data_IF_376093990228
#
_entry.id   IF_376093990228
#
_cell.length_a   1.000
_cell.length_b   1.000
_cell.length_c   1.000
_cell.angle_alpha   90.00
_cell.angle_beta   90.00
_cell.angle_gamma   90.00
#
_symmetry.space_group_name_H-M   'P 1'
#
loop_
_entity.id
_entity.type
_entity.pdbx_description
1 polymer ?
#
# COMPACT_ATOMS: atom_id res chain seq x y z
N UNK A 1 21.73 -22.74 -5.52
CA UNK A 1 21.68 -21.51 -6.02
C UNK A 1 19.56 -21.67 -6.43
N UNK A 2 18.97 -21.45 -5.82
CA UNK A 2 17.71 -21.51 -5.26
C UNK A 2 17.33 -19.76 -6.15
N UNK A 3 16.85 -20.07 -7.11
CA UNK A 3 15.73 -19.16 -8.10
C UNK A 3 14.89 -19.81 -8.01
N UNK A 4 14.05 -18.64 -7.77
CA UNK A 4 12.11 -19.09 -7.53
C UNK A 4 11.94 -19.48 -6.35
N UNK A 5 10.81 -19.51 -5.51
CA UNK A 5 10.18 -20.13 -4.61
C UNK A 5 9.94 -21.48 -5.58
N UNK A 6 10.15 -22.52 -4.29
CA UNK A 6 9.81 -24.00 -4.55
C UNK A 6 8.16 -23.82 -5.07
N UNK A 7 7.83 -24.44 -6.14
CA UNK A 7 6.20 -24.81 -6.53
C UNK A 7 5.64 -25.38 -5.63
N UNK A 8 4.41 -25.02 -5.28
CA UNK A 8 3.39 -26.06 -4.10
C UNK A 8 3.60 -27.53 -4.21
N UNK A 9 3.45 -27.78 -5.49
CA UNK A 9 3.02 -28.94 -5.76
C UNK A 9 4.56 -29.82 -4.84
N UNK A 10 5.80 -29.53 -5.17
CA UNK A 10 7.41 -29.97 -4.92
C UNK A 10 7.30 -29.94 -3.19
N UNK A 11 6.84 -28.91 -2.86
CA UNK A 11 6.51 -29.02 -1.37
C UNK A 11 5.79 -29.91 -0.73
N UNK A 12 4.67 -30.04 -1.25
CA UNK A 12 3.88 -31.47 -0.78
C UNK A 12 4.57 -32.79 -1.21
N UNK A 13 4.91 -32.90 -2.32
CA UNK A 13 5.92 -34.00 -2.54
C UNK A 13 6.76 -34.48 -1.65
N UNK A 14 7.57 -33.55 -1.19
CA UNK A 14 8.65 -33.67 -0.07
C UNK A 14 7.86 -33.98 1.56
N UNK A 15 7.00 -33.32 1.48
CA UNK A 15 6.14 -33.30 2.47
C UNK A 15 5.58 -34.67 3.04
N UNK A 16 4.96 -35.42 2.34
CA UNK A 16 4.38 -36.52 2.02
C UNK A 16 5.65 -37.99 2.30
N UNK A 17 7.32 -37.53 1.65
CA UNK A 17 8.00 -38.39 1.78
C UNK A 17 8.86 -38.53 2.60
N UNK A 18 8.61 -37.08 3.65
CA UNK A 18 9.32 -37.17 4.73
C UNK A 18 8.34 -37.50 5.97
N UNK A 19 7.07 -36.89 6.39
CA UNK A 19 5.91 -37.11 7.18
C UNK A 19 5.22 -38.46 6.85
N UNK A 20 5.18 -39.08 6.16
CA UNK A 20 4.55 -40.14 5.80
C UNK A 20 2.44 -40.14 5.58
N UNK A 21 2.22 -38.57 6.04
CA UNK A 21 0.93 -38.33 6.35
C UNK A 21 0.64 -37.88 4.69
N UNK A 22 -1.44 -38.60 4.91
CA UNK A 22 -2.38 -37.67 3.55
C UNK A 22 -2.43 -36.41 3.91
N UNK A 23 -1.08 -35.65 3.35
CA UNK A 23 -1.68 -34.20 2.96
C UNK A 23 -1.85 -34.25 1.71
N UNK A 24 -2.89 -32.96 1.76
CA UNK A 24 -3.27 -32.37 0.15
C UNK A 24 -2.88 -30.97 -0.20
N UNK A 25 -2.91 -30.45 -1.12
CA UNK A 25 -2.34 -29.05 -1.57
C UNK A 25 -2.86 -27.73 -0.45
N UNK A 26 -3.59 -28.30 0.28
CA UNK A 26 -4.53 -27.57 1.14
C UNK A 26 -3.86 -26.94 2.55
N UNK A 27 -3.24 -28.11 2.68
CA UNK A 27 -2.20 -28.42 3.87
C UNK A 27 -1.08 -27.33 3.78
N UNK A 28 -0.52 -27.61 2.59
CA UNK A 28 1.09 -26.87 2.04
C UNK A 28 0.18 -25.37 2.18
N UNK A 29 -0.87 -25.14 1.64
CA UNK A 29 -0.89 -23.64 1.58
C UNK A 29 -1.23 -22.96 2.63
N UNK A 30 -2.45 -23.90 3.50
CA UNK A 30 -2.17 -23.27 4.86
C UNK A 30 -0.99 -23.24 5.76
N UNK A 31 0.04 -24.16 5.74
CA UNK A 31 1.21 -23.89 6.22
C UNK A 31 2.05 -22.69 5.46
N UNK A 32 2.28 -22.82 4.66
CA UNK A 32 2.86 -21.11 3.87
C UNK A 32 1.93 -20.04 4.07
N UNK A 33 0.77 -19.98 4.70
CA UNK A 33 0.03 -19.03 4.84
C UNK A 33 0.27 -18.61 6.62
N UNK A 34 0.38 -19.76 7.25
CA UNK A 34 1.12 -19.53 8.79
C UNK A 34 2.05 -18.91 8.88
N UNK A 35 3.17 -19.76 8.41
CA UNK A 35 4.89 -19.18 8.35
C UNK A 35 4.84 -17.75 7.91
N UNK A 36 3.97 -17.48 6.71
CA UNK A 36 4.07 -15.99 6.46
C UNK A 36 3.22 -14.71 7.54
N UNK A 37 2.21 -15.42 8.42
CA UNK A 37 1.83 -14.64 9.27
C UNK A 37 2.15 -14.93 10.31
N UNK A 38 3.07 -15.71 10.60
CA UNK A 38 4.40 -15.40 12.20
C UNK A 38 5.45 -14.57 11.36
N UNK A 39 5.85 -14.74 10.40
CA UNK A 39 7.16 -13.63 9.85
C UNK A 39 6.45 -12.45 9.84
N UNK A 40 5.14 -11.59 9.44
CA UNK A 40 4.74 -10.63 9.18
C UNK A 40 4.24 -10.21 10.88
N UNK A 41 4.37 -11.16 11.93
CA UNK A 41 4.46 -10.19 13.37
C UNK A 41 5.47 -10.38 14.35
N UNK A 42 6.54 -10.61 13.55
CA UNK A 42 7.83 -10.38 13.99
C UNK A 42 7.91 -9.07 14.40
N UNK A 43 8.36 -8.86 15.67
CA UNK A 43 8.92 -7.77 16.05
C UNK A 43 9.52 -6.90 15.41
N UNK A 44 10.42 -7.32 14.96
CA UNK A 44 11.73 -6.64 14.27
C UNK A 44 11.18 -5.97 13.12
N UNK A 45 10.48 -6.48 12.08
CA UNK A 45 9.68 -5.95 11.04
C UNK A 45 9.21 -4.40 11.45
N UNK A 46 8.13 -4.85 12.49
CA UNK A 46 7.76 -3.64 12.29
C UNK A 46 8.16 -2.59 13.38
N UNK A 47 9.46 -3.13 14.41
CA UNK A 47 10.47 -2.02 14.69
C UNK A 47 11.28 -1.18 13.15
N UNK A 48 11.66 -1.62 12.23
CA UNK A 48 12.11 -1.17 10.93
C UNK A 48 11.44 -0.24 10.67
N UNK A 49 10.16 -0.75 10.25
CA UNK A 49 8.89 0.22 9.08
C UNK A 49 9.16 1.38 10.48
N UNK A 50 8.79 1.39 11.15
CA UNK A 50 8.94 2.70 12.60
C UNK A 50 9.71 3.07 11.75
N UNK A 51 11.18 3.13 12.53
CA UNK A 51 12.18 3.80 12.36
C UNK A 51 12.56 4.27 10.66
N UNK A 52 12.06 3.66 9.77
CA UNK A 52 12.46 4.24 8.50
C UNK A 52 11.11 5.09 8.08
N UNK A 53 9.64 5.39 8.51
CA UNK A 53 8.96 6.31 8.84
C UNK A 53 9.09 7.22 9.63
N UNK A 54 9.78 7.22 10.44
CA UNK A 54 10.34 8.54 11.66
C UNK A 54 11.54 8.90 11.23
N UNK A 55 12.55 8.41 10.80
CA UNK A 55 13.77 8.99 9.54
C UNK A 55 12.92 10.08 8.81
N UNK A 56 11.98 9.11 8.17
CA UNK A 56 11.61 9.71 6.80
C UNK A 56 10.44 10.90 7.18
N UNK A 57 10.09 11.42 8.39
CA UNK A 57 8.93 12.02 9.05
C UNK A 57 9.91 13.23 9.72
N UNK A 58 11.05 13.12 9.76
CA UNK A 58 12.61 13.88 9.66
C UNK A 58 13.23 14.99 9.10
N UNK A 59 12.64 14.18 7.57
CA UNK A 59 12.78 15.42 6.38
C UNK A 59 11.81 16.67 6.52
N UNK A 60 12.25 17.68 6.41
CA UNK A 60 11.77 18.94 6.50
C UNK A 60 10.43 19.15 5.44
N UNK A 61 9.36 19.42 6.14
CA UNK A 61 7.71 19.84 5.59
C UNK A 61 7.29 18.13 5.37
N UNK A 62 8.33 16.96 5.44
CA UNK A 62 7.71 15.50 5.00
C UNK A 62 6.19 15.05 5.88
N UNK A 63 5.56 14.55 5.41
CA UNK A 63 4.41 13.91 6.53
C UNK A 63 3.90 12.60 5.96
N UNK A 64 4.23 11.82 7.16
CA UNK A 64 3.41 10.43 7.30
C UNK A 64 2.23 10.19 8.12
N UNK A 65 1.71 9.60 8.25
CA UNK A 65 0.31 9.05 8.50
C UNK A 65 0.11 7.92 8.75
N UNK A 66 -0.05 7.07 9.70
CA UNK A 66 -0.25 5.78 10.22
C UNK A 66 -2.04 5.56 10.33
N UNK A 67 -2.77 4.54 9.95
CA UNK A 67 -4.27 4.43 10.33
C UNK A 67 -4.04 2.82 10.81
N UNK A 68 -5.06 2.88 11.87
CA UNK A 68 -5.03 1.15 12.09
C UNK A 68 -6.43 0.73 12.22
N UNK A 69 -6.94 -0.16 11.79
CA UNK A 69 -8.44 -0.65 11.93
C UNK A 69 -8.28 -0.66 13.60
N UNK A 70 -9.49 -0.42 14.15
CA UNK A 70 -10.05 -0.63 15.37
C UNK A 70 -10.04 -2.48 15.64
N UNK A 71 -10.80 -2.74 15.02
CA UNK A 71 -11.44 -4.16 15.31
C UNK A 71 -10.21 -5.18 15.09
N UNK A 72 -9.40 -5.23 13.91
CA UNK A 72 -8.39 -5.96 14.14
C UNK A 72 -6.73 -5.21 14.58
N UNK A 73 -6.41 -4.24 15.04
CA UNK A 73 -5.97 -3.81 15.58
C UNK A 73 -4.53 -3.95 14.73
N UNK A 74 -4.89 -4.00 13.22
CA UNK A 74 -3.28 -4.06 12.58
C UNK A 74 -3.68 -2.60 11.80
N UNK A 75 -2.48 -2.61 11.24
CA UNK A 75 -2.19 -0.95 10.54
C UNK A 75 -3.64 -0.88 8.76
N UNK A 76 -4.25 -0.08 8.30
CA UNK A 76 -5.09 -0.14 7.39
C UNK A 76 -4.57 0.56 6.35
N UNK A 77 -3.56 1.59 6.52
CA UNK A 77 -3.36 2.67 5.55
C UNK A 77 -1.76 3.21 6.70
N UNK A 78 -0.96 3.65 5.41
CA UNK A 78 0.05 4.71 5.91
C UNK A 78 0.12 5.53 4.87
N UNK A 79 0.42 6.29 5.29
CA UNK A 79 0.49 7.19 3.93
C UNK A 79 1.86 8.32 4.22
N UNK A 80 2.21 8.86 3.06
CA UNK A 80 3.70 9.51 3.06
C UNK A 80 3.93 10.09 2.24
N UNK A 81 4.30 11.72 2.24
CA UNK A 81 4.75 12.57 1.34
C UNK A 81 5.35 13.72 2.06
N UNK A 82 6.48 14.10 0.54
CA UNK A 82 7.43 14.40 0.75
C UNK A 82 7.00 15.93 0.62
N UNK A 83 8.12 16.93 1.20
CA UNK A 83 7.67 18.43 1.37
C UNK A 83 7.97 18.22 -0.63
N UNK A 84 8.51 18.35 -1.15
CA UNK A 84 8.56 17.99 -3.15
C UNK A 84 7.13 18.04 -3.28
N UNK A 85 6.53 16.77 -2.85
CA UNK A 85 5.38 16.31 -3.72
C UNK A 85 4.43 17.05 -2.99
N UNK A 86 4.46 17.61 -1.71
CA UNK A 86 3.38 19.18 -1.57
C UNK A 86 3.28 20.14 -2.28
N UNK A 87 4.61 20.90 -2.43
CA UNK A 87 4.86 22.13 -3.55
C UNK A 87 3.91 21.65 -4.87
N UNK A 88 4.39 20.33 -5.48
CA UNK A 88 4.28 20.55 -6.41
C UNK A 88 2.54 20.40 -6.77
N UNK A 89 1.96 20.04 -5.66
CA UNK A 89 0.13 19.66 -5.76
C UNK A 89 -0.20 20.83 -5.11
N UNK A 90 0.66 21.86 -5.00
CA UNK A 90 0.13 23.41 -4.42
C UNK A 90 -0.01 24.18 -6.31
N UNK A 91 1.15 24.08 -6.78
CA UNK A 91 1.59 24.62 -8.33
C UNK A 91 0.40 24.05 -9.46
N UNK A 92 0.62 22.43 -9.25
CA UNK A 92 -0.54 22.05 -10.38
C UNK A 92 -1.70 21.00 -9.87
N UNK A 93 -3.07 21.64 -9.10
CA UNK A 93 -3.60 20.54 -8.76
C UNK A 93 -5.12 20.63 -9.94
N UNK A 94 -4.52 21.07 -10.95
CA UNK A 94 -5.76 20.95 -11.79
C UNK A 94 -6.60 19.47 -12.11
N UNK A 95 -4.95 18.48 -12.41
CA UNK A 95 -5.89 17.09 -12.76
C UNK A 95 -4.72 16.40 -12.05
N UNK A 96 -5.06 15.35 -11.43
CA UNK A 96 -4.95 14.33 -10.16
C UNK A 96 -5.13 13.32 -11.27
N UNK A 97 -4.48 12.30 -11.34
CA UNK A 97 -4.14 10.68 -11.52
C UNK A 97 -4.15 9.99 -10.46
N UNK A 98 -4.94 9.01 -9.84
CA UNK A 98 -4.79 7.79 -8.77
C UNK A 98 -4.57 6.35 -10.06
N UNK A 99 -3.36 5.67 -9.11
CA UNK A 99 -3.16 4.55 -9.43
C UNK A 99 -2.79 3.66 -8.86
N UNK A 100 -2.92 2.28 -8.94
CA UNK A 100 -2.42 1.11 -7.27
C UNK A 100 -1.70 0.38 -8.42
N UNK A 101 -0.50 -0.10 -7.61
CA UNK A 101 0.34 -0.89 -8.30
C UNK A 101 -0.38 -2.44 -8.55
N UNK A 102 -0.26 -3.06 -9.75
CA UNK A 102 -1.46 -4.54 -10.02
C UNK A 102 -0.89 -5.40 -8.60
N UNK A 103 0.19 -5.69 -8.04
CA UNK A 103 0.58 -6.34 -6.71
C UNK A 103 0.38 -6.00 -5.53
N UNK A 104 0.32 -6.62 -4.67
CA UNK A 104 0.90 -6.34 -3.24
C UNK A 104 2.27 -6.79 -2.56
N UNK A 105 2.52 -6.00 -1.85
CA UNK A 105 4.11 -6.50 -1.26
C UNK A 105 3.28 -7.77 -0.07
N UNK A 106 4.49 -8.34 0.46
CA UNK A 106 4.41 -9.34 1.17
C UNK A 106 3.50 -9.56 2.45
N UNK A 107 3.25 -8.25 3.08
CA UNK A 107 2.37 -8.05 4.03
C UNK A 107 0.89 -7.50 3.40
N UNK A 108 0.90 -7.92 2.16
CA UNK A 108 -0.58 -7.83 1.20
C UNK A 108 -1.07 -6.28 1.36
N UNK A 109 0.00 -5.26 1.47
CA UNK A 109 -0.61 -4.11 1.23
C UNK A 109 -0.19 -3.67 -0.56
N UNK A 110 -1.17 -2.79 -0.69
CA UNK A 110 -1.10 -2.80 -2.13
C UNK A 110 -0.75 -1.14 -2.30
N UNK A 111 0.15 -0.41 -3.15
CA UNK A 111 1.11 0.73 -3.30
C UNK A 111 0.09 1.82 -4.37
N UNK A 112 -0.78 2.37 -3.48
CA UNK A 112 -2.11 3.51 -4.01
C UNK A 112 -0.96 4.81 -4.27
N UNK A 113 -0.59 5.78 -5.71
CA UNK A 113 -0.26 6.60 -5.54
C UNK A 113 -1.24 7.80 -6.41
N UNK A 114 -0.90 8.93 -5.86
CA UNK A 114 -1.79 10.11 -6.44
C UNK A 114 -0.43 10.68 -7.16
N UNK A 115 -0.51 10.71 -8.33
CA UNK A 115 0.06 11.93 -9.22
C UNK A 115 -1.09 13.01 -9.98
N UNK A 116 0.47 13.93 -9.86
CA UNK A 116 -0.36 15.18 -11.19
C UNK A 116 0.74 15.32 -12.19
N UNK A 117 -0.28 16.25 -13.06
CA UNK A 117 0.48 16.83 -14.39
C UNK A 117 0.48 17.86 -14.66
N UNK A 118 2.00 18.46 -14.44
CA UNK A 118 1.94 19.86 -14.67
C UNK A 118 1.63 20.50 -16.34
N UNK A 119 1.65 21.82 -16.17
CA UNK A 119 1.25 22.66 -17.88
C UNK A 119 2.01 22.21 -19.26
N UNK A 120 2.99 21.07 -18.43
CA UNK A 120 3.52 21.22 -20.00
C UNK A 120 3.65 19.66 -20.35
N UNK A 121 2.88 19.04 -19.64
CA UNK A 121 2.68 17.44 -19.30
C UNK A 121 3.25 16.90 -18.63
N UNK A 122 4.24 16.84 -17.93
CA UNK A 122 5.14 15.99 -17.00
C UNK A 122 4.38 15.61 -16.07
N UNK A 123 4.68 14.36 -15.25
CA UNK A 123 3.72 13.71 -14.51
C UNK A 123 4.65 14.03 -13.45
N UNK A 124 4.31 14.40 -11.98
CA UNK A 124 4.82 14.39 -10.38
C UNK A 124 4.38 13.70 -9.70
N UNK A 125 4.38 12.99 -8.54
CA UNK A 125 3.87 12.62 -7.31
C UNK A 125 3.53 13.30 -6.64
N UNK A 126 2.32 13.05 -6.06
CA UNK A 126 1.42 14.10 -4.74
C UNK A 126 1.51 13.32 -3.62
N UNK A 127 1.39 12.05 -3.72
CA UNK A 127 1.12 11.20 -2.07
C UNK A 127 1.16 10.31 -2.11
N UNK A 128 1.77 8.83 -1.86
CA UNK A 128 1.82 7.80 -1.36
C UNK A 128 1.22 6.99 -0.26
N UNK A 129 0.51 6.01 -1.00
CA UNK A 129 -0.59 5.18 0.33
C UNK A 129 -0.27 3.46 0.43
N UNK A 130 -0.01 2.54 1.45
CA UNK A 130 0.14 1.81 1.86
C UNK A 130 -0.92 1.61 2.18
N UNK A 131 -1.80 0.43 1.32
CA UNK A 131 -3.63 0.30 2.20
C UNK A 131 -3.65 -1.45 2.12
N UNK A 132 -4.12 -1.40 3.19
CA UNK A 132 -4.38 -2.97 3.41
C UNK A 132 -5.61 -3.25 2.69
N UNK A 133 -5.79 -4.61 1.72
CA UNK A 133 -6.79 -4.46 1.11
C UNK A 133 -7.39 -3.16 0.61
N UNK A 134 -8.25 -3.98 -1.05
CA UNK A 134 -8.97 -2.27 -1.64
C UNK A 134 -9.95 -2.35 -1.50
N UNK A 135 -10.09 -2.27 0.61
CA UNK A 135 -11.74 -1.70 0.90
C UNK A 135 -11.93 0.14 1.03
N UNK A 136 -13.02 -0.09 0.85
CA UNK A 136 -13.36 1.47 1.06
C UNK A 136 -12.77 2.48 1.74
N UNK A 137 -12.86 1.72 3.17
CA UNK A 137 -12.39 2.38 4.37
C UNK A 137 -11.43 2.76 4.41
N UNK A 138 -10.32 1.80 3.81
CA UNK A 138 -9.30 2.18 4.25
C UNK A 138 -8.68 3.04 2.67
N UNK A 139 -9.28 3.40 1.64
CA UNK A 139 -8.97 4.01 1.08
C UNK A 139 -9.68 5.95 0.98
N UNK A 140 -10.45 5.59 1.76
CA UNK A 140 -10.91 6.91 2.54
C UNK A 140 -10.22 7.31 3.30
N UNK A 141 -8.79 6.77 4.25
CA UNK A 141 -7.91 7.19 5.10
C UNK A 141 -6.78 7.89 3.91
N UNK A 142 -6.43 7.37 2.82
CA UNK A 142 -5.44 7.95 1.95
C UNK A 142 -6.27 9.38 1.35
N UNK A 143 -7.37 9.15 0.87
CA UNK A 143 -7.98 10.06 0.31
C UNK A 143 -8.37 11.63 1.35
N UNK A 144 -8.51 11.19 2.39
CA UNK A 144 -8.65 12.22 3.70
C UNK A 144 -7.04 12.77 3.95
N UNK A 145 -5.79 12.30 3.85
CA UNK A 145 -4.63 12.94 3.94
C UNK A 145 -4.53 13.41 2.71
N UNK A 146 -4.83 12.84 1.73
CA UNK A 146 -4.52 13.71 0.59
C UNK A 146 -5.20 15.02 0.50
N UNK A 147 -6.76 15.17 0.54
CA UNK A 147 -7.64 16.44 0.67
C UNK A 147 -6.70 17.54 2.10
N UNK A 148 -6.39 16.74 3.38
CA UNK A 148 -6.12 17.54 4.14
C UNK A 148 -4.55 17.89 4.20
N UNK A 149 -3.73 17.57 3.52
CA UNK A 149 -2.78 18.11 3.23
C UNK A 149 -2.38 18.83 2.16
N UNK A 150 -3.45 18.89 0.76
CA UNK A 150 -3.57 19.48 0.14
C UNK A 150 -4.48 20.74 -0.18
N UNK A 151 -4.50 21.37 0.68
CA UNK A 151 -6.00 22.88 0.80
C UNK A 151 -6.77 23.52 -0.45
N UNK A 152 -5.18 22.95 -1.44
CA UNK A 152 -6.53 23.25 -2.76
C UNK A 152 -6.99 22.04 -3.50
N UNK A 153 -7.19 21.19 -2.59
CA UNK A 153 -7.94 20.54 -3.26
C UNK A 153 -9.13 20.76 -4.11
N UNK A 154 -10.18 21.36 -3.82
CA UNK A 154 -10.90 22.45 -4.51
C UNK A 154 -10.05 22.67 -5.85
N UNK A 155 -9.57 23.46 -6.11
CA UNK A 155 -9.05 23.59 -7.60
C UNK A 155 -8.93 22.36 -8.32
N UNK A 156 -8.64 21.15 -8.16
CA UNK A 156 -8.79 20.07 -8.62
C UNK A 156 -10.19 19.77 -10.06
N UNK A 157 -9.90 20.12 -11.03
CA UNK A 157 -10.83 20.04 -12.28
C UNK A 157 -11.34 18.12 -12.30
N UNK A 158 -9.82 17.60 -12.89
CA UNK A 158 -10.47 15.88 -13.47
C UNK A 158 -9.58 15.11 -12.77
N UNK A 159 -9.95 14.10 -12.21
CA UNK A 159 -9.94 12.80 -11.82
C UNK A 159 -9.79 12.13 -12.53
N UNK A 160 -8.36 11.23 -12.91
CA UNK A 160 -8.18 10.14 -13.99
C UNK A 160 -7.71 8.62 -12.76
N UNK A 161 -8.57 8.20 -13.26
CA UNK A 161 -8.39 6.35 -11.92
C UNK A 161 -8.23 5.53 -12.93
N UNK A 162 -7.40 4.94 -13.39
CA UNK A 162 -7.61 3.21 -13.86
C UNK A 162 -9.18 2.60 -13.83
N UNK A 163 -9.69 1.70 -14.89
CA UNK A 163 -10.87 1.04 -14.90
C UNK A 163 -11.25 -0.06 -13.83
N UNK A 164 -10.03 -0.44 -12.88
CA UNK A 164 -10.08 -1.38 -11.97
C UNK A 164 -10.36 -1.06 -10.95
N UNK A 165 -10.75 0.48 -10.76
CA UNK A 165 -10.30 1.35 -9.38
C UNK A 165 -11.67 1.12 -9.27
N UNK A 166 -11.90 0.05 -8.31
CA UNK A 166 -14.07 0.00 -8.26
C UNK A 166 -14.45 1.42 -7.32
N UNK A 167 -13.39 1.82 -6.75
CA UNK A 167 -13.80 3.17 -5.15
C UNK A 167 -13.86 4.50 -5.49
N UNK A 168 -14.64 4.62 -6.85
CA UNK A 168 -14.71 5.57 -7.37
C UNK A 168 -15.61 6.70 -6.63
N UNK A 169 -16.42 6.17 -5.42
CA UNK A 169 -17.75 6.92 -4.36
C UNK A 169 -16.69 7.77 -3.62
N UNK A 170 -15.19 6.98 -3.26
CA UNK A 170 -14.47 7.70 -2.24
C UNK A 170 -14.21 8.76 -3.03
N UNK A 171 -13.86 9.65 -3.57
CA UNK A 171 -13.48 10.62 -4.44
C UNK A 171 -14.66 11.73 -5.06
N UNK A 172 -15.49 11.59 -4.20
CA UNK A 172 -16.57 12.28 -4.40
C UNK A 172 -16.41 13.65 -3.70
N UNK A 173 -16.99 14.95 -4.25
CA UNK A 173 -16.72 15.81 -3.08
C UNK A 173 -17.49 15.77 -2.31
#
# INVERSE_FOLDING_TARGET
>A
MWQDGAKRKKILRYLKEVLGKPLILKDVSNMIAEMRRNSYMSPDDNVRVTEVLQDFSGGPGNVVNVFRDPDAKLTSCITFQTSHMRCMARLFPEVVCVDATHGTNISRYRLFSFMLTDNFGSGAFELHALVDREKQENMKSAITTFKRNNGNWSDVKVIVIDKDFTELFTLSR
#
